data_IF_088970753550
#
_entry.id   IF_088970753550
#
_cell.length_a   1.000
_cell.length_b   1.000
_cell.length_c   1.000
_cell.angle_alpha   90.00
_cell.angle_beta   90.00
_cell.angle_gamma   90.00
#
_symmetry.space_group_name_H-M   'P 1'
#
loop_
_entity.id
_entity.type
_entity.pdbx_description
1 polymer ?
#
# COMPACT_ATOMS: atom_id res chain seq x y z
N UNK A 1 23.55 -4.11 10.33
CA UNK A 1 22.56 -3.73 9.91
C UNK A 1 22.17 -2.95 11.38
N UNK A 2 21.72 -1.93 11.74
CA UNK A 2 20.87 -1.52 12.88
C UNK A 2 19.29 -2.29 12.75
N UNK A 3 18.79 -2.68 13.69
CA UNK A 3 17.70 -3.52 14.24
C UNK A 3 16.65 -2.10 13.21
N UNK A 4 16.56 -0.84 13.64
CA UNK A 4 15.90 0.37 13.13
C UNK A 4 15.59 0.74 11.61
N UNK A 5 16.84 0.66 11.39
CA UNK A 5 17.04 0.73 9.82
C UNK A 5 16.43 -0.46 9.18
N UNK A 6 16.69 -2.15 9.59
CA UNK A 6 16.05 -2.91 8.85
C UNK A 6 14.42 -2.78 9.29
N UNK A 7 14.09 -2.44 9.93
CA UNK A 7 12.38 -2.28 10.33
C UNK A 7 11.77 -1.43 9.45
N UNK A 8 12.76 -0.09 8.96
CA UNK A 8 12.20 0.88 8.48
C UNK A 8 12.67 0.26 6.91
N UNK A 9 13.38 -0.08 6.49
CA UNK A 9 13.29 -0.59 4.95
C UNK A 9 12.32 -1.63 4.47
N UNK A 10 11.94 -2.67 5.88
CA UNK A 10 11.17 -3.62 5.00
C UNK A 10 9.60 -2.78 5.81
N UNK A 11 9.22 -2.21 6.26
CA UNK A 11 7.98 -1.30 6.36
C UNK A 11 7.96 -0.18 4.99
N UNK A 12 8.95 0.00 4.17
CA UNK A 12 8.84 0.71 3.39
C UNK A 12 8.11 -0.20 2.00
N UNK A 13 9.37 -1.16 2.36
CA UNK A 13 9.23 -2.29 1.33
C UNK A 13 7.81 -2.62 1.04
N UNK A 14 7.15 -3.33 2.06
CA UNK A 14 5.67 -3.63 2.11
C UNK A 14 4.81 -2.83 1.84
N UNK A 15 5.08 -1.23 2.11
CA UNK A 15 4.12 -0.20 2.06
C UNK A 15 4.13 -0.12 0.43
N UNK A 16 5.48 0.09 -0.68
CA UNK A 16 5.38 0.10 -1.47
C UNK A 16 4.79 -0.63 -2.71
N UNK A 17 5.08 -2.18 -2.38
CA UNK A 17 4.56 -2.89 -2.41
C UNK A 17 2.77 -3.13 -3.13
N UNK A 18 2.13 -3.08 -2.13
CA UNK A 18 0.66 -2.44 -1.84
C UNK A 18 0.46 -1.80 -2.51
N UNK A 19 0.99 -0.69 -2.93
CA UNK A 19 1.17 0.99 -3.33
C UNK A 19 1.13 0.85 -5.38
N UNK A 20 2.02 0.12 -5.01
CA UNK A 20 2.22 -0.11 -6.82
C UNK A 20 1.06 -1.55 -7.29
N UNK A 21 0.72 -2.45 -6.74
CA UNK A 21 -0.11 -3.44 -6.87
C UNK A 21 -1.55 -2.54 -6.76
N UNK A 22 -2.16 -2.14 -6.02
CA UNK A 22 -3.38 -1.35 -5.77
C UNK A 22 -3.45 -0.26 -6.94
N UNK A 23 -2.55 0.46 -6.93
CA UNK A 23 -2.38 1.37 -8.81
C UNK A 23 -2.83 0.69 -9.54
N UNK A 24 -1.64 -0.48 -10.25
CA UNK A 24 -1.90 -1.59 -10.90
C UNK A 24 -3.48 -2.13 -11.06
N UNK A 25 -3.90 -2.48 -10.13
CA UNK A 25 -5.22 -3.23 -9.64
C UNK A 25 -6.45 -1.87 -10.27
N UNK A 26 -6.63 -1.05 -9.85
CA UNK A 26 -7.14 0.20 -10.03
C UNK A 26 -7.15 0.77 -11.46
N UNK A 27 -6.24 0.41 -12.57
CA UNK A 27 -6.61 0.50 -13.70
C UNK A 27 -7.24 -0.33 -14.44
N UNK A 28 -7.81 -1.63 -13.99
CA UNK A 28 -8.78 -2.62 -13.98
C UNK A 28 -9.87 -2.62 -14.08
N UNK A 29 -10.63 -1.34 -13.22
CA UNK A 29 -11.78 -0.87 -12.37
C UNK A 29 -12.35 -0.21 -13.44
N UNK A 30 -13.39 -1.43 -13.83
CA UNK A 30 -14.61 -0.66 -14.80
C UNK A 30 -14.23 -1.74 -16.14
N UNK A 31 -13.24 -2.65 -16.37
CA UNK A 31 -12.70 -3.33 -17.73
C UNK A 31 -13.27 -5.05 -17.33
N UNK A 32 -14.07 -5.60 -16.42
CA UNK A 32 -14.05 -6.92 -15.87
C UNK A 32 -15.71 -6.75 -16.80
N UNK A 33 -15.99 -8.50 -17.32
CA UNK A 33 -16.92 -8.53 -17.99
C UNK A 33 -18.18 -8.63 -17.10
N UNK A 34 -18.28 -8.77 -15.62
CA UNK A 34 -19.25 -9.50 -14.90
C UNK A 34 -19.03 -8.02 -13.78
N UNK A 35 -20.32 -7.56 -12.82
CA UNK A 35 -20.43 -6.29 -12.18
C UNK A 35 -19.61 -6.37 -11.02
N UNK A 36 -20.52 -7.78 -10.25
CA UNK A 36 -19.72 -8.66 -9.12
C UNK A 36 -18.13 -8.96 -9.07
N UNK A 37 -17.59 -9.19 -10.33
CA UNK A 37 -16.02 -9.70 -10.59
C UNK A 37 -15.44 -8.24 -10.37
N UNK A 38 -15.89 -6.77 -10.99
CA UNK A 38 -15.39 -5.94 -11.25
C UNK A 38 -14.84 -5.25 -9.71
N UNK A 39 -16.50 -5.12 -9.23
CA UNK A 39 -16.41 -4.81 -7.66
C UNK A 39 -15.52 -5.45 -6.38
N UNK A 40 -15.46 -6.68 -6.79
CA UNK A 40 -14.79 -8.02 -6.14
C UNK A 40 -12.73 -7.03 -6.48
N UNK A 41 -12.62 -6.83 -7.64
CA UNK A 41 -11.06 -6.36 -8.21
C UNK A 41 -10.89 -4.81 -7.47
N UNK A 42 -12.38 -3.72 -7.89
CA UNK A 42 -11.65 -2.61 -7.42
C UNK A 42 -11.90 -2.71 -5.53
N UNK A 43 -12.67 -3.27 -4.82
CA UNK A 43 -12.34 -3.79 -3.46
C UNK A 43 -11.07 -3.87 -3.23
N UNK A 44 -10.40 -4.76 -3.87
CA UNK A 44 -8.81 -5.66 -3.80
C UNK A 44 -7.88 -4.30 -3.68
N UNK A 45 -8.11 -3.56 -4.78
CA UNK A 45 -7.43 -2.38 -5.13
C UNK A 45 -7.78 -1.49 -4.03
N UNK A 46 -8.87 -1.08 -3.67
CA UNK A 46 -9.18 -0.19 -2.30
C UNK A 46 -8.07 -0.68 -1.00
N UNK A 47 -8.19 -2.20 -0.68
CA UNK A 47 -7.76 -2.91 0.66
C UNK A 47 -5.82 -2.50 0.87
N UNK A 48 -5.41 -2.87 -0.76
CA UNK A 48 -4.58 -2.59 -1.11
C UNK A 48 -4.05 -1.45 -0.93
N UNK A 49 -4.55 -0.02 -1.18
CA UNK A 49 -4.42 1.38 -1.04
C UNK A 49 -4.15 1.80 0.71
N UNK A 50 -5.27 0.83 1.06
CA UNK A 50 -5.55 0.58 2.72
C UNK A 50 -4.59 -0.08 3.22
N UNK A 51 -3.48 -0.73 2.61
CA UNK A 51 -2.59 -1.36 3.27
C UNK A 51 -1.07 -0.70 3.12
N UNK A 52 -1.16 -0.20 2.06
CA UNK A 52 0.06 0.38 1.54
C UNK A 52 0.29 2.22 2.66
N UNK A 53 -1.18 3.11 2.80
CA UNK A 53 -1.22 3.97 3.95
C UNK A 53 -0.78 3.29 4.97
N UNK A 54 -1.44 2.05 5.75
CA UNK A 54 -0.72 1.77 7.39
C UNK A 54 0.57 1.17 7.24
N UNK A 55 1.00 0.77 6.08
CA UNK A 55 2.72 0.29 5.82
C UNK A 55 3.82 1.86 6.28
N UNK A 56 3.24 2.71 4.61
CA UNK A 56 3.80 3.51 5.18
C UNK A 56 4.10 5.03 6.04
N UNK A 57 2.61 4.72 6.70
CA UNK A 57 2.67 5.78 7.90
C UNK A 57 3.44 4.79 8.99
N UNK A 58 3.54 3.43 9.25
CA UNK A 58 4.55 2.49 10.18
C UNK A 58 5.99 3.47 9.80
N UNK A 59 6.27 3.04 8.51
CA UNK A 59 7.83 3.23 8.02
C UNK A 59 7.92 4.65 8.07
N UNK A 60 7.30 5.71 8.22
CA UNK A 60 7.53 7.06 8.72
C UNK A 60 8.08 7.43 10.40
N UNK A 61 7.16 6.78 10.78
CA UNK A 61 7.21 6.18 12.30
C UNK A 61 8.71 5.90 12.57
N UNK A 62 8.52 5.02 11.93
CA UNK A 62 10.34 3.73 12.26
C UNK A 62 11.07 4.62 11.58
N UNK A 63 11.22 5.68 10.84
CA UNK A 63 11.81 6.24 10.48
C UNK A 63 12.83 7.56 11.18
N UNK A 64 11.98 7.42 12.26
CA UNK A 64 12.32 8.99 13.31
C UNK A 64 12.72 10.01 13.02
N UNK A 65 12.11 10.38 11.78
CA UNK A 65 12.50 11.76 11.26
C UNK A 65 10.90 12.75 11.17
N UNK A 66 9.93 12.05 11.16
CA UNK A 66 8.93 12.61 12.04
C UNK A 66 8.35 13.04 10.89
N UNK A 67 8.20 12.62 9.38
CA UNK A 67 7.47 12.69 8.24
C UNK A 67 5.85 12.22 8.68
N UNK A 68 5.04 13.11 9.64
CA UNK A 68 4.07 13.09 8.92
C UNK A 68 3.24 13.39 8.16
N UNK A 69 2.29 12.80 7.71
CA UNK A 69 1.92 12.94 6.46
C UNK A 69 1.23 14.75 7.26
N UNK A 70 1.47 15.75 6.18
CA UNK A 70 1.59 17.57 5.98
C UNK A 70 0.50 17.60 4.63
#
# INVERSE_FOLDING_TARGET
MDTDTARFELLLQLGDNALILGHRLSEWSGDAPVLEEDVALTNIALDLIGQARFWLTAAGKAEGLGRSKG
#
